data_IF_012743044614
#
_entry.id   IF_012743044614
#
_cell.length_a   1.000
_cell.length_b   1.000
_cell.length_c   1.000
_cell.angle_alpha   90.00
_cell.angle_beta   90.00
_cell.angle_gamma   90.00
#
_symmetry.space_group_name_H-M   'P 1'
#
loop_
_entity.id
_entity.type
_entity.pdbx_description
1 polymer ?
#
# COMPACT_ATOMS: atom_id res chain seq x y z
N UNK A 1 -17.49 2.69 21.50
CA UNK A 1 -16.19 1.27 21.50
C UNK A 1 -16.15 1.02 19.62
N UNK A 2 -15.29 0.83 19.33
CA UNK A 2 -15.14 0.95 17.78
C UNK A 2 -14.95 -0.46 17.29
N UNK A 3 -14.08 -1.59 17.95
CA UNK A 3 -14.16 -3.09 17.73
C UNK A 3 -13.09 -3.22 17.03
N UNK A 4 -12.62 -2.61 16.04
CA UNK A 4 -11.79 -2.28 14.66
C UNK A 4 -12.34 -1.58 13.66
N UNK A 5 -11.35 -1.08 12.94
CA UNK A 5 -11.51 -0.16 11.78
C UNK A 5 -10.44 -0.52 10.70
N UNK A 6 -9.33 -0.53 10.87
CA UNK A 6 -8.49 -1.40 10.07
C UNK A 6 -8.57 -0.39 8.86
N UNK A 7 -8.46 0.87 9.17
CA UNK A 7 -8.08 1.90 8.39
C UNK A 7 -9.91 2.70 7.86
N UNK A 8 -11.18 2.06 8.14
CA UNK A 8 -11.88 2.22 7.43
C UNK A 8 -12.94 3.45 8.46
N UNK A 9 -12.40 3.41 9.95
CA UNK A 9 -12.87 4.10 10.61
C UNK A 9 -12.31 5.19 11.27
N UNK A 10 -11.67 6.13 10.55
CA UNK A 10 -10.65 6.88 10.46
C UNK A 10 -11.13 8.88 10.49
N UNK A 11 -12.75 8.51 9.71
CA UNK A 11 -13.25 9.59 9.19
C UNK A 11 -14.63 9.46 9.95
N UNK A 12 -15.31 10.59 10.65
CA UNK A 12 -16.66 10.57 10.75
C UNK A 12 -17.52 10.37 9.36
N UNK A 13 -17.86 9.54 8.87
CA UNK A 13 -19.00 9.13 7.80
C UNK A 13 -20.30 9.29 7.90
N UNK A 14 -20.74 8.30 8.99
CA UNK A 14 -22.11 8.38 9.93
C UNK A 14 -22.47 9.01 11.41
N UNK A 15 -21.54 9.52 11.76
CA UNK A 15 -22.07 9.63 13.29
C UNK A 15 -22.84 10.86 12.95
N UNK A 16 -22.42 12.15 11.97
CA UNK A 16 -23.19 13.47 11.97
C UNK A 16 -24.40 13.20 11.61
N UNK A 17 -24.75 11.98 10.92
CA UNK A 17 -26.09 11.40 10.25
C UNK A 17 -26.84 11.22 11.23
N UNK A 18 -26.66 10.10 12.73
CA UNK A 18 -26.66 9.71 13.38
C UNK A 18 -27.25 10.51 14.52
N UNK A 19 -26.48 11.70 14.88
CA UNK A 19 -26.65 12.95 15.82
C UNK A 19 -27.85 13.62 15.05
N UNK A 20 -27.70 14.29 13.67
CA UNK A 20 -28.70 14.84 13.33
C UNK A 20 -29.86 13.45 13.72
N UNK A 21 -29.87 12.62 12.68
CA UNK A 21 -31.40 12.23 13.14
C UNK A 21 -31.88 12.04 14.94
N UNK A 22 -30.97 11.75 15.74
CA UNK A 22 -31.21 11.98 17.20
C UNK A 22 -32.07 13.05 17.60
N UNK A 23 -31.68 14.27 17.37
CA UNK A 23 -32.18 15.63 17.31
C UNK A 23 -33.53 15.76 16.75
N UNK A 24 -33.93 15.26 15.04
CA UNK A 24 -35.05 14.84 14.66
C UNK A 24 -36.06 14.09 15.48
N UNK A 25 -35.90 13.54 16.54
CA UNK A 25 -36.81 12.56 17.10
C UNK A 25 -36.47 12.98 18.57
N UNK A 26 -36.66 14.15 19.13
CA UNK A 26 -35.86 14.60 20.23
C UNK A 26 -35.03 14.21 21.29
N UNK A 27 -33.92 13.32 20.63
CA UNK A 27 -32.90 13.06 21.64
C UNK A 27 -33.47 11.43 22.29
N UNK A 28 -34.24 10.87 21.30
CA UNK A 28 -34.47 9.19 21.82
C UNK A 28 -33.07 8.67 20.58
N UNK A 29 -32.72 7.73 21.24
CA UNK A 29 -31.63 6.69 21.16
C UNK A 29 -31.90 6.79 19.40
N UNK A 30 -30.76 6.75 17.78
CA UNK A 30 -30.51 6.25 17.02
C UNK A 30 -30.04 5.24 16.28
N UNK A 31 -30.10 4.12 15.61
CA UNK A 31 -28.96 3.16 15.10
C UNK A 31 -28.98 3.70 13.71
N UNK A 32 -27.87 3.21 13.14
CA UNK A 32 -27.55 3.69 11.92
C UNK A 32 -26.71 1.90 11.80
N UNK A 33 -27.37 1.35 10.56
CA UNK A 33 -27.04 0.28 10.79
C UNK A 33 -26.80 -0.04 8.52
N UNK A 34 -25.83 0.10 7.89
CA UNK A 34 -25.49 0.16 6.81
C UNK A 34 -25.79 -1.58 6.57
N UNK A 35 -26.53 -1.97 5.35
CA UNK A 35 -26.62 -2.89 4.25
C UNK A 35 -24.90 -3.45 3.90
N UNK A 36 -24.42 -4.88 3.45
CA UNK A 36 -23.42 -4.78 2.42
C UNK A 36 -23.76 -3.92 1.46
N UNK A 37 -24.57 -3.87 0.96
CA UNK A 37 -24.07 -3.22 -0.82
C UNK A 37 -24.09 -1.45 -0.61
N UNK A 38 -24.90 -0.81 1.05
CA UNK A 38 -24.35 0.25 1.40
C UNK A 38 -23.05 1.00 1.77
N UNK A 39 -22.44 -0.14 2.57
CA UNK A 39 -21.11 -0.38 2.61
C UNK A 39 -20.53 -0.23 1.72
N UNK A 40 -20.23 -0.96 0.44
CA UNK A 40 -19.42 -1.01 -0.42
C UNK A 40 -19.41 0.24 -1.02
N UNK A 41 -20.96 1.12 -1.39
CA UNK A 41 -20.92 2.52 -2.27
C UNK A 41 -20.67 3.48 -1.16
N UNK A 42 -20.63 3.35 -0.08
CA UNK A 42 -20.72 4.55 0.89
C UNK A 42 -19.43 5.17 1.96
N UNK A 43 -18.57 3.63 1.89
CA UNK A 43 -17.70 3.61 2.62
C UNK A 43 -16.28 3.60 1.72
N UNK A 44 -15.16 3.59 2.57
CA UNK A 44 -14.17 3.66 2.06
C UNK A 44 -13.90 2.29 1.14
N UNK A 45 -12.90 1.66 0.36
CA UNK A 45 -12.73 0.32 0.13
C UNK A 45 -10.84 0.98 -0.24
N UNK A 46 -10.51 -0.02 -0.19
CA UNK A 46 -8.84 -0.39 -1.20
C UNK A 46 -8.88 0.62 -2.09
N UNK A 47 -7.31 0.92 -2.28
CA UNK A 47 -6.87 2.01 -3.65
C UNK A 47 -6.75 0.56 -4.47
N UNK A 48 -7.06 0.97 -5.73
CA UNK A 48 -6.26 0.22 -6.68
C UNK A 48 -5.77 0.79 -7.25
N UNK A 49 -4.46 0.35 -7.43
CA UNK A 49 -2.91 0.91 -7.61
C UNK A 49 -2.33 -0.06 -9.02
N UNK A 50 -2.70 0.58 -10.24
CA UNK A 50 -1.71 0.21 -11.34
C UNK A 50 -0.24 0.83 -11.26
N UNK A 51 0.58 -0.16 -11.36
CA UNK A 51 1.92 -0.17 -10.98
C UNK A 51 2.91 -0.73 -12.43
N UNK A 52 3.89 0.04 -12.94
CA UNK A 52 4.59 0.03 -13.82
C UNK A 52 6.35 0.08 -13.35
N UNK A 53 6.72 -1.21 -13.40
CA UNK A 53 8.19 -1.15 -12.39
C UNK A 53 9.43 -1.92 -13.68
N UNK A 54 10.11 -1.34 -13.93
CA UNK A 54 11.14 -1.68 -14.80
C UNK A 54 12.39 -1.96 -13.95
N UNK A 55 13.58 -2.82 -14.02
CA UNK A 55 14.75 -3.08 -13.37
C UNK A 55 15.46 -3.35 -14.17
N UNK A 56 16.86 -2.72 -14.16
CA UNK A 56 17.98 -2.99 -14.59
C UNK A 56 18.94 -3.83 -13.77
N UNK A 57 19.20 -5.16 -14.41
CA UNK A 57 19.97 -6.25 -13.20
C UNK A 57 21.73 -5.95 -14.21
N UNK A 58 22.45 -6.40 -13.41
CA UNK A 58 23.91 -6.62 -13.89
C UNK A 58 24.27 -8.04 -14.06
N UNK A 59 24.81 -8.38 -14.78
CA UNK A 59 25.22 -9.94 -15.18
C UNK A 59 25.35 -10.86 -13.70
N UNK A 60 25.68 -10.22 -12.89
CA UNK A 60 25.80 -11.16 -11.43
C UNK A 60 24.22 -10.84 -11.21
N UNK A 61 23.01 -10.61 -11.46
CA UNK A 61 22.06 -10.69 -10.91
C UNK A 61 21.81 -9.50 -9.73
N UNK A 62 22.93 -8.40 -9.74
CA UNK A 62 22.63 -7.56 -8.44
C UNK A 62 21.96 -6.28 -9.20
N UNK A 63 20.86 -5.57 -8.67
CA UNK A 63 20.16 -4.74 -9.15
C UNK A 63 20.54 -3.07 -9.29
N UNK A 64 20.70 -2.93 -10.28
CA UNK A 64 21.52 -1.82 -10.82
C UNK A 64 20.88 -0.19 -10.33
N UNK A 65 19.64 -0.48 -11.33
CA UNK A 65 18.36 0.65 -10.90
C UNK A 65 17.06 0.43 -11.14
N UNK A 66 16.32 1.24 -10.53
CA UNK A 66 14.89 0.82 -10.61
C UNK A 66 14.10 1.91 -10.80
N UNK A 67 13.16 1.96 -11.88
CA UNK A 67 11.80 3.02 -12.11
C UNK A 67 10.94 2.30 -11.98
N UNK A 68 9.56 3.66 -11.10
CA UNK A 68 8.61 2.58 -10.79
C UNK A 68 7.27 3.92 -11.07
N UNK A 69 6.68 3.28 -11.42
CA UNK A 69 5.19 4.30 -11.90
C UNK A 69 3.95 4.36 -11.04
N UNK A 70 3.15 4.51 -9.91
CA UNK A 70 2.12 4.49 -9.53
C UNK A 70 1.37 5.06 -9.65
N UNK A 71 0.42 4.32 -10.11
CA UNK A 71 -1.33 5.47 -10.91
C UNK A 71 -2.06 4.79 -9.89
N UNK A 72 -2.78 5.50 -8.78
CA UNK A 72 -3.75 5.00 -7.46
C UNK A 72 -5.34 5.96 -7.99
N UNK A 73 -5.83 4.95 -8.06
CA UNK A 73 -7.55 5.20 -8.48
C UNK A 73 -7.48 5.73 -7.15
N UNK A 74 -8.57 6.81 -6.87
CA UNK A 74 -8.90 7.58 -5.65
C UNK A 74 -10.01 7.60 -5.54
N UNK A 75 -11.04 7.41 -7.21
CA UNK A 75 -12.50 7.61 -6.48
C UNK A 75 -12.76 8.91 -6.82
N UNK A 76 -14.22 9.45 -6.28
CA UNK A 76 -14.40 11.10 -6.15
C UNK A 76 -14.08 11.90 -5.16
N UNK A 77 -13.84 11.47 -4.54
CA UNK A 77 -12.85 12.29 -3.21
C UNK A 77 -11.69 12.15 -2.76
N UNK A 78 -10.73 13.38 -2.52
CA UNK A 78 -9.42 13.01 -2.12
C UNK A 78 -8.92 11.85 -0.85
N UNK A 79 -9.74 11.91 -0.20
CA UNK A 79 -9.43 11.18 1.75
C UNK A 79 -7.73 11.60 1.79
N UNK A 80 -7.38 9.81 2.32
CA UNK A 80 -5.97 9.66 2.17
C UNK A 80 -4.95 9.53 0.68
N UNK A 81 -5.54 9.60 -0.32
CA UNK A 81 -4.93 9.12 -1.59
C UNK A 81 -3.75 8.99 -1.72
N UNK A 82 -3.35 10.60 -1.58
CA UNK A 82 -1.97 10.92 -2.00
C UNK A 82 -1.00 10.38 -0.83
N UNK A 83 -1.11 10.55 0.61
CA UNK A 83 0.01 9.81 1.39
C UNK A 83 -0.25 8.07 0.85
N UNK A 84 -1.35 7.42 0.77
CA UNK A 84 -1.43 6.00 0.79
C UNK A 84 -0.14 5.65 -0.50
N UNK A 85 -0.37 6.55 -1.76
CA UNK A 85 0.70 6.07 -3.01
C UNK A 85 1.67 6.50 -3.10
N UNK A 86 1.92 7.51 -2.21
CA UNK A 86 3.12 7.77 -1.39
C UNK A 86 4.26 6.73 -0.85
N UNK A 87 3.08 6.56 0.31
CA UNK A 87 3.95 4.76 1.22
C UNK A 87 4.01 3.79 0.35
N UNK A 88 3.24 3.35 -0.79
CA UNK A 88 3.36 2.61 -1.89
C UNK A 88 4.70 2.64 -2.54
N UNK A 89 5.07 3.83 -3.07
CA UNK A 89 6.03 3.96 -3.66
C UNK A 89 7.17 4.31 -2.75
N UNK A 90 7.16 4.41 -1.58
CA UNK A 90 8.43 4.22 -0.77
C UNK A 90 8.71 2.86 -0.30
N UNK A 91 7.90 1.92 -0.38
CA UNK A 91 8.29 0.56 -0.42
C UNK A 91 9.37 -0.16 -0.90
N UNK A 92 8.85 0.01 -2.36
CA UNK A 92 9.79 -0.62 -3.44
C UNK A 92 11.45 -0.38 -2.64
N UNK A 93 11.78 0.66 -1.94
CA UNK A 93 13.60 0.44 -2.32
C UNK A 93 13.74 0.03 -0.84
N UNK A 94 12.81 -0.58 -0.23
CA UNK A 94 12.95 -1.33 1.78
C UNK A 94 13.72 -2.44 1.38
N UNK A 95 13.50 -3.59 0.86
CA UNK A 95 13.19 -4.73 0.81
C UNK A 95 14.56 -5.03 0.02
N UNK A 96 14.43 -4.31 -1.09
CA UNK A 96 15.78 -4.56 -2.18
C UNK A 96 16.42 -3.22 -2.76
N UNK A 97 17.07 -2.26 -1.86
CA UNK A 97 18.03 -1.54 -2.28
C UNK A 97 18.47 -1.45 -3.05
N UNK A 98 18.08 -0.04 -4.03
CA UNK A 98 19.13 -0.30 -5.34
C UNK A 98 19.98 1.26 -5.27
N UNK A 99 21.08 1.26 -5.83
CA UNK A 99 21.61 2.48 -5.72
C UNK A 99 20.99 3.84 -6.73
N UNK A 100 20.19 3.34 -7.33
CA UNK A 100 19.76 3.90 -8.17
C UNK A 100 18.10 4.03 -8.73
N UNK A 101 17.28 4.64 -7.80
CA UNK A 101 15.63 4.52 -7.52
C UNK A 101 15.20 5.90 -8.10
N UNK A 102 14.66 5.78 -9.34
CA UNK A 102 13.60 6.72 -9.21
C UNK A 102 11.76 6.25 -9.03
N UNK A 103 11.15 7.24 -8.81
CA UNK A 103 9.38 6.68 -8.57
C UNK A 103 8.95 7.75 -8.84
N UNK A 104 7.58 7.93 -9.37
CA UNK A 104 6.89 8.62 -9.50
C UNK A 104 5.00 8.15 -9.20
N UNK A 105 4.36 8.86 -8.50
CA UNK A 105 3.03 8.43 -7.32
C UNK A 105 2.27 9.56 -8.09
N UNK A 106 1.36 8.83 -8.29
CA UNK A 106 -0.19 9.67 -8.83
C UNK A 106 -1.34 9.15 -8.14
N UNK A 107 -2.26 10.29 -8.11
CA UNK A 107 -3.43 9.71 -7.25
C UNK A 107 -4.75 10.47 -8.64
N UNK A 108 -5.53 9.59 -8.84
CA UNK A 108 -6.50 9.79 -10.02
C UNK A 108 -7.41 10.44 -9.34
N UNK A 109 -8.48 10.98 -9.66
CA UNK A 109 -10.01 11.11 -9.38
C UNK A 109 -10.61 9.83 -10.47
N UNK A 110 -11.73 9.55 -10.17
CA UNK A 110 -12.31 8.39 -11.13
C UNK A 110 -14.41 8.91 -10.25
N UNK A 111 -14.63 8.28 -11.04
CA UNK A 111 -16.49 7.93 -10.99
C UNK A 111 -16.49 6.63 -10.16
N UNK A 112 -15.66 6.14 -9.31
CA UNK A 112 -16.13 5.17 -8.63
C UNK A 112 -16.33 5.74 -6.82
N UNK A 113 -16.84 4.88 -5.49
CA UNK A 113 -16.73 4.91 -4.76
C UNK A 113 -15.34 5.40 -4.33
N UNK A 114 -15.12 6.11 -2.68
CA UNK A 114 -14.01 6.88 -2.79
C UNK A 114 -13.03 6.15 -2.26
N UNK A 115 -11.63 5.68 -2.53
CA UNK A 115 -10.87 4.69 -1.82
C UNK A 115 -10.34 5.31 -0.20
N UNK A 116 -9.82 4.25 0.32
CA UNK A 116 -9.66 5.55 1.58
C UNK A 116 -8.36 4.13 2.50
N UNK A 117 -8.08 4.66 3.39
CA UNK A 117 -7.05 3.96 4.31
C UNK A 117 -7.33 2.22 4.69
N UNK A 118 -6.91 1.60 4.18
CA UNK A 118 -6.86 0.50 4.23
C UNK A 118 -5.88 -0.91 4.93
N UNK A 119 -5.73 -1.34 5.98
CA UNK A 119 -4.72 -2.19 6.50
C UNK A 119 -3.85 -2.24 5.49
N UNK A 120 -2.35 -2.00 6.05
CA UNK A 120 -1.32 -1.68 5.29
C UNK A 120 -1.33 -0.33 3.96
N UNK A 121 -1.94 0.38 4.35
CA UNK A 121 -2.14 1.95 3.31
C UNK A 121 -0.90 1.69 1.78
N UNK A 122 -1.14 0.46 1.36
CA UNK A 122 -0.84 1.05 -0.25
C UNK A 122 0.40 -0.56 -0.36
N UNK A 123 0.59 -0.79 1.09
CA UNK A 123 2.28 -1.35 0.38
C UNK A 123 1.97 -2.74 0.16
N UNK A 124 0.51 -3.56 0.79
CA UNK A 124 -0.01 -4.75 -0.21
C UNK A 124 -0.08 -5.03 -1.46
N UNK A 125 -0.25 -3.56 -1.61
CA UNK A 125 -0.14 -3.36 -3.69
C UNK A 125 1.19 -3.75 -3.94
N UNK A 126 1.76 -2.83 -3.60
CA UNK A 126 3.52 -2.81 -3.88
C UNK A 126 4.17 -3.99 -3.27
N UNK A 127 3.73 -4.53 -2.07
CA UNK A 127 4.46 -5.82 -1.71
C UNK A 127 4.75 -6.94 -3.57
N UNK A 128 3.33 -6.99 -4.01
CA UNK A 128 2.68 -7.57 -4.78
C UNK A 128 3.46 -8.02 -5.86
N UNK A 129 3.48 -6.23 -6.46
CA UNK A 129 4.05 -6.02 -7.49
C UNK A 129 5.90 -6.28 -7.39
N UNK A 130 6.00 -5.71 -6.49
CA UNK A 130 7.95 -5.52 -6.14
C UNK A 130 8.32 -7.23 -6.08
N UNK A 131 7.55 -8.00 -5.18
CA UNK A 131 7.71 -9.75 -5.34
C UNK A 131 7.51 -10.34 -6.86
N UNK A 132 6.93 -10.22 -7.28
CA UNK A 132 6.59 -10.24 -8.48
C UNK A 132 7.38 -9.47 -9.43
N UNK A 133 8.40 -8.60 -9.81
CA UNK A 133 9.47 -8.15 -10.33
C UNK A 133 10.05 -9.03 -10.08
N UNK A 134 10.44 -9.32 -8.32
CA UNK A 134 11.80 -9.85 -8.16
C UNK A 134 11.90 -11.17 -8.73
N UNK A 135 10.54 -11.98 -9.15
CA UNK A 135 10.67 -13.12 -9.39
C UNK A 135 10.92 -13.10 -11.30
N UNK A 136 10.69 -12.57 -11.63
CA UNK A 136 11.26 -11.89 -13.04
C UNK A 136 12.13 -11.80 -13.23
N UNK A 137 12.69 -10.94 -12.47
CA UNK A 137 14.26 -10.43 -12.04
C UNK A 137 14.86 -11.86 -12.56
N UNK A 138 14.55 -12.61 -10.93
CA UNK A 138 15.83 -13.87 -11.04
C UNK A 138 15.60 -14.75 -11.85
N UNK A 139 14.16 -14.73 -12.98
CA UNK A 139 14.41 -15.50 -13.90
C UNK A 139 15.15 -15.24 -15.22
N UNK A 140 15.11 -13.69 -15.44
CA UNK A 140 15.79 -13.39 -16.49
C UNK A 140 17.35 -13.73 -16.55
N UNK A 141 18.15 -13.41 -15.62
CA UNK A 141 19.24 -13.79 -15.10
C UNK A 141 19.97 -15.12 -14.75
N UNK A 142 18.95 -15.92 -14.45
CA UNK A 142 18.75 -17.92 -14.72
C UNK A 142 19.38 -18.28 -13.18
N UNK A 143 18.64 -17.14 -12.02
CA UNK A 143 19.21 -17.25 -10.89
C UNK A 143 17.78 -18.28 -10.13
N UNK A 144 18.21 -18.86 -9.04
CA UNK A 144 16.62 -19.56 -8.18
C UNK A 144 16.12 -18.08 -7.81
N UNK A 145 15.23 -17.73 -7.34
CA UNK A 145 14.65 -17.08 -6.66
C UNK A 145 14.81 -16.45 -5.04
N UNK A 146 15.12 -17.48 -4.84
CA UNK A 146 15.19 -17.27 -3.27
C UNK A 146 17.02 -16.89 -3.34
N UNK A 147 18.01 -17.82 -3.90
CA UNK A 147 19.00 -16.68 -3.99
C UNK A 147 19.55 -15.34 -4.66
N UNK A 148 18.39 -15.32 -5.66
CA UNK A 148 18.29 -13.31 -5.98
C UNK A 148 17.78 -12.87 -4.81
N UNK A 149 16.93 -13.14 -3.87
CA UNK A 149 16.69 -12.45 -3.17
C UNK A 149 17.84 -12.08 -1.93
N UNK A 150 18.13 -13.38 -1.25
CA UNK A 150 19.32 -13.09 -0.32
C UNK A 150 20.54 -12.10 -0.84
N UNK A 151 20.62 -11.94 -2.48
CA UNK A 151 21.84 -11.49 -2.62
C UNK A 151 21.32 -9.63 -2.64
N UNK A 152 20.27 -9.81 -3.17
CA UNK A 152 19.88 -8.10 -3.32
C UNK A 152 19.16 -7.67 -1.76
N UNK A 153 18.61 -8.56 -0.69
CA UNK A 153 18.24 -8.30 0.23
C UNK A 153 18.88 -6.99 0.53
N UNK A 154 18.09 -6.21 1.79
CA UNK A 154 18.28 -4.94 2.72
C UNK A 154 19.21 -5.56 3.62
N UNK A 155 20.61 -5.24 3.63
CA UNK A 155 22.14 -5.23 4.63
C UNK A 155 21.39 -5.19 5.99
N UNK A 156 21.92 -6.19 6.93
CA UNK A 156 21.60 -6.22 8.18
C UNK A 156 22.35 -5.23 9.27
N UNK A 157 21.16 -4.05 9.46
CA UNK A 157 21.69 -2.96 10.23
C UNK A 157 21.28 -1.63 9.17
N UNK A 158 21.07 -2.00 7.66
CA UNK A 158 20.50 -0.90 7.25
C UNK A 158 19.33 0.64 7.73
N UNK A 159 19.16 1.61 7.54
CA UNK A 159 18.32 2.02 8.25
C UNK A 159 17.64 2.78 7.32
N UNK A 160 16.43 2.39 7.15
CA UNK A 160 15.42 3.55 5.91
C UNK A 160 15.57 4.44 6.09
N UNK A 161 14.64 4.93 5.39
CA UNK A 161 14.32 6.74 6.05
C UNK A 161 13.55 7.27 6.96
N UNK A 162 13.16 6.82 7.85
CA UNK A 162 12.42 6.45 8.89
C UNK A 162 13.23 5.88 9.77
N UNK A 163 14.60 5.92 9.91
CA UNK A 163 15.28 5.20 11.05
C UNK A 163 15.07 3.45 11.91
N UNK A 164 14.38 2.70 10.81
CA UNK A 164 14.29 1.44 11.05
C UNK A 164 15.24 0.58 10.96
N UNK A 165 15.62 -0.41 11.70
CA UNK A 165 17.10 -1.23 11.94
C UNK A 165 16.07 -2.26 12.05
N UNK A 166 16.11 -2.83 10.41
CA UNK A 166 15.36 -4.08 10.44
C UNK A 166 16.72 -5.18 10.06
N UNK A 167 16.03 -6.61 10.37
CA UNK A 167 16.82 -7.84 9.91
C UNK A 167 16.47 -8.65 8.98
N UNK A 168 15.98 -8.46 7.85
CA UNK A 168 15.19 -9.58 7.08
C UNK A 168 16.00 -10.93 6.75
N UNK A 169 17.50 -10.49 6.61
CA UNK A 169 18.48 -12.11 6.81
C UNK A 169 18.10 -13.04 7.67
N UNK A 170 17.69 -12.99 8.88
CA UNK A 170 17.60 -13.53 9.87
C UNK A 170 16.06 -14.21 9.71
N UNK A 171 15.02 -13.66 9.28
CA UNK A 171 13.56 -13.95 8.91
C UNK A 171 14.39 -15.26 7.51
N UNK A 172 14.57 -14.79 6.75
CA UNK A 172 14.44 -15.52 5.12
C UNK A 172 15.47 -16.78 5.53
N UNK A 173 16.61 -16.67 6.70
CA UNK A 173 17.25 -18.02 6.69
C UNK A 173 16.36 -18.97 7.97
N UNK A 174 15.29 -18.60 8.65
CA UNK A 174 14.37 -19.09 9.40
C UNK A 174 13.32 -20.07 8.14
N UNK A 175 12.93 -19.63 7.75
CA UNK A 175 11.81 -20.14 6.72
C UNK A 175 12.37 -21.02 5.74
#
# INVERSE_FOLDING_TARGET
YIGGGFGNKQDALYEPLCAWCCEQVNGRAVKFDCSREETFVSNRVRHAIRIHMISWLRKDGSIAARKVECFSNQGSYASHGHSIVAKALGSFNQHYPCPNFEGDAYTVFTNIPTAGAMRGCGMPQASFADESNVDECAKAVGMDPLAFRMQNLMPKGFEDAFSHNVNYEDSFRQC
#
